data_IF_944177964811
#
_entry.id   IF_944177964811
#
_cell.length_a   1.000
_cell.length_b   1.000
_cell.length_c   1.000
_cell.angle_alpha   90.00
_cell.angle_beta   90.00
_cell.angle_gamma   90.00
#
_symmetry.space_group_name_H-M   'P 1'
#
loop_
_entity.id
_entity.type
_entity.pdbx_description
1 polymer ?
#
# COMPACT_ATOMS: atom_id res chain seq x y z
N UNK A 1 17.46 -12.17 1.13
CA UNK A 1 16.81 -11.70 1.94
C UNK A 1 15.30 -11.53 1.81
N UNK A 2 14.55 -11.47 0.91
CA UNK A 2 13.51 -11.69 0.87
C UNK A 2 12.70 -12.68 1.15
N UNK A 3 13.18 -13.56 0.30
CA UNK A 3 12.86 -14.89 0.86
C UNK A 3 12.95 -15.31 1.95
N UNK A 4 13.97 -14.97 2.98
CA UNK A 4 14.33 -15.41 4.17
C UNK A 4 13.00 -14.99 5.26
N UNK A 5 12.80 -13.27 4.89
CA UNK A 5 11.13 -12.63 5.50
C UNK A 5 9.73 -13.54 4.84
N UNK A 6 9.84 -13.72 3.91
CA UNK A 6 8.23 -14.81 3.81
C UNK A 6 8.62 -16.18 3.97
N UNK A 7 9.49 -16.73 4.33
CA UNK A 7 9.54 -17.98 4.81
C UNK A 7 9.35 -18.59 6.70
N UNK A 8 9.86 -17.17 7.27
CA UNK A 8 9.64 -16.48 8.75
C UNK A 8 8.52 -16.28 9.00
N UNK A 9 7.86 -15.49 8.02
CA UNK A 9 6.18 -15.04 8.25
C UNK A 9 5.37 -16.41 7.98
N UNK A 10 5.80 -17.02 6.93
CA UNK A 10 5.07 -18.05 7.41
C UNK A 10 5.21 -18.98 8.27
N UNK A 11 6.70 -19.72 8.22
CA UNK A 11 6.70 -20.69 9.14
C UNK A 11 5.80 -19.91 10.63
N UNK A 12 5.69 -18.90 11.32
CA UNK A 12 5.21 -18.02 12.18
C UNK A 12 3.84 -18.30 11.90
N UNK A 13 3.41 -17.74 11.19
CA UNK A 13 1.46 -17.86 10.89
C UNK A 13 0.73 -19.36 10.61
N UNK A 14 1.97 -20.34 10.23
CA UNK A 14 1.47 -21.49 10.54
C UNK A 14 1.50 -22.64 11.71
N UNK A 15 2.78 -22.22 12.72
CA UNK A 15 2.96 -22.12 14.13
C UNK A 15 1.95 -21.86 15.09
N UNK A 16 2.03 -20.44 14.97
CA UNK A 16 0.94 -19.66 15.90
C UNK A 16 -0.53 -20.36 15.66
N UNK A 17 -0.55 -20.33 17.08
CA UNK A 17 -1.92 -21.43 18.06
C UNK A 17 -2.41 -19.64 18.05
N UNK A 18 -2.13 -18.32 17.79
CA UNK A 18 -2.59 -17.27 18.92
C UNK A 18 -3.98 -16.40 17.67
N UNK A 19 -5.53 -16.27 18.75
CA UNK A 19 -6.02 -15.79 18.38
C UNK A 19 -5.78 -14.27 16.86
N UNK A 20 -5.01 -13.75 17.33
CA UNK A 20 -4.31 -12.27 16.85
C UNK A 20 -3.23 -12.62 15.63
N UNK A 21 -2.94 -13.87 14.71
CA UNK A 21 -2.10 -13.99 14.74
C UNK A 21 -2.06 -13.15 13.19
N UNK A 22 -2.96 -13.62 12.46
CA UNK A 22 -3.51 -12.08 11.14
C UNK A 22 -2.67 -10.63 11.41
N UNK A 23 -3.36 -10.09 12.40
CA UNK A 23 -3.03 -8.60 13.10
C UNK A 23 -1.68 -8.59 12.97
N UNK A 24 -1.19 -9.91 13.99
CA UNK A 24 0.35 -9.88 13.80
C UNK A 24 1.42 -9.65 13.00
N UNK A 25 0.85 -10.12 11.90
CA UNK A 25 1.67 -10.98 10.37
C UNK A 25 1.47 -9.29 9.56
N UNK A 26 0.48 -8.49 9.88
CA UNK A 26 0.36 -7.21 9.60
C UNK A 26 0.62 -6.42 10.05
N UNK A 27 1.00 -5.65 11.50
CA UNK A 27 1.36 -5.06 12.03
C UNK A 27 3.32 -5.26 12.72
N UNK A 28 3.65 -6.47 12.05
CA UNK A 28 5.08 -6.59 12.63
C UNK A 28 5.59 -5.60 11.33
N UNK A 29 6.59 -4.86 12.06
CA UNK A 29 7.61 -4.14 10.47
C UNK A 29 8.48 -5.18 10.21
N UNK A 30 9.02 -6.09 10.87
CA UNK A 30 10.40 -6.91 10.19
C UNK A 30 9.43 -7.95 9.01
N UNK A 31 8.54 -8.30 9.05
CA UNK A 31 7.53 -9.28 8.03
C UNK A 31 7.21 -8.32 6.93
N UNK A 32 7.26 -6.82 6.73
CA UNK A 32 6.99 -5.81 5.94
C UNK A 32 8.24 -5.52 5.27
N UNK A 33 9.20 -5.72 5.84
CA UNK A 33 10.61 -5.23 5.25
C UNK A 33 10.83 -6.09 3.79
N UNK A 34 9.94 -7.16 3.29
CA UNK A 34 10.29 -8.01 2.11
C UNK A 34 9.64 -6.65 1.05
N UNK A 35 8.52 -5.84 1.28
CA UNK A 35 7.90 -4.57 0.24
C UNK A 35 9.03 -3.18 0.34
N UNK A 36 9.85 -3.16 1.47
CA UNK A 36 10.53 -2.15 1.53
C UNK A 36 11.75 -2.39 0.12
N UNK A 37 12.27 -3.83 1.04
CA UNK A 37 13.30 -4.22 0.01
C UNK A 37 13.36 -4.82 -1.42
N UNK A 38 12.03 -4.96 -1.86
CA UNK A 38 11.69 -4.77 -3.11
C UNK A 38 11.78 -3.16 -3.78
N UNK A 39 11.37 -2.45 -2.99
CA UNK A 39 11.44 -0.95 -3.36
C UNK A 39 12.73 -0.36 -3.51
N UNK A 40 13.93 -0.66 -3.02
CA UNK A 40 15.32 -0.70 -3.08
C UNK A 40 15.70 -1.33 -4.29
N UNK A 41 15.51 -3.07 -4.43
CA UNK A 41 15.92 -3.37 -5.65
C UNK A 41 15.45 -2.98 -6.95
N UNK A 42 13.86 -1.85 -6.82
CA UNK A 42 13.73 -1.37 -7.93
C UNK A 42 14.44 -0.18 -8.17
N UNK A 43 14.84 0.69 -7.25
CA UNK A 43 15.14 1.64 -7.09
C UNK A 43 16.91 1.47 -8.23
N UNK A 44 17.59 0.70 -7.15
CA UNK A 44 18.81 -0.07 -7.90
C UNK A 44 18.55 -0.47 -9.27
N UNK A 45 18.13 -0.87 -10.17
CA UNK A 45 17.67 -1.14 -11.58
C UNK A 45 17.28 0.16 -12.08
N UNK A 46 16.46 0.38 -11.39
CA UNK A 46 16.15 1.52 -12.43
C UNK A 46 17.42 2.60 -12.87
N UNK A 47 18.20 2.50 -11.43
CA UNK A 47 19.45 3.73 -11.56
C UNK A 47 20.47 2.98 -12.14
N UNK A 48 20.55 1.76 -12.66
CA UNK A 48 21.91 1.35 -12.80
C UNK A 48 21.67 0.77 -14.68
N UNK A 49 20.12 1.75 -14.89
CA UNK A 49 19.96 1.43 -16.77
C UNK A 49 20.74 0.26 -17.23
N UNK A 50 20.49 -0.74 -16.49
CA UNK A 50 20.69 -2.32 -17.17
C UNK A 50 19.49 -2.40 -17.59
N UNK A 51 20.13 -2.70 -19.58
CA UNK A 51 19.62 -3.67 -20.48
C UNK A 51 18.02 -3.68 -20.44
N UNK A 52 17.46 -2.82 -20.41
CA UNK A 52 15.86 -2.10 -20.29
C UNK A 52 14.78 -3.00 -20.79
N UNK A 53 15.24 -3.31 -22.18
CA UNK A 53 14.34 -4.60 -22.98
C UNK A 53 14.15 -5.68 -22.55
N UNK A 54 14.91 -6.31 -22.45
CA UNK A 54 15.02 -7.66 -22.14
C UNK A 54 14.24 -7.78 -20.80
N UNK A 55 14.78 -6.93 -19.50
CA UNK A 55 13.95 -6.56 -18.34
C UNK A 55 12.53 -6.66 -18.31
N UNK A 56 12.15 -5.62 -19.38
CA UNK A 56 11.22 -5.17 -19.00
C UNK A 56 10.09 -6.06 -19.74
N UNK A 57 10.75 -7.16 -20.52
CA UNK A 57 10.08 -7.90 -20.97
C UNK A 57 9.34 -9.36 -19.88
N UNK A 58 10.78 -9.74 -19.18
CA UNK A 58 10.74 -10.39 -18.26
C UNK A 58 9.76 -10.16 -17.10
N UNK A 59 9.90 -8.89 -16.59
CA UNK A 59 9.21 -7.71 -15.75
C UNK A 59 7.27 -8.23 -16.06
N UNK A 60 7.08 -7.50 -17.20
CA UNK A 60 5.82 -7.56 -17.98
C UNK A 60 5.44 -9.19 -17.97
N UNK A 61 5.86 -10.34 -18.10
CA UNK A 61 5.87 -11.64 -17.97
C UNK A 61 5.07 -12.52 -16.60
N UNK A 62 6.63 -11.67 -15.65
CA UNK A 62 5.91 -12.25 -13.68
C UNK A 62 4.86 -11.54 -13.58
N UNK A 63 4.79 -9.84 -14.49
CA UNK A 63 3.27 -9.23 -13.74
C UNK A 63 2.42 -9.95 -13.92
N UNK A 64 1.87 -10.63 -15.76
CA UNK A 64 0.90 -11.21 -15.71
C UNK A 64 0.80 -12.60 -15.33
N UNK A 65 1.77 -12.87 -14.87
CA UNK A 65 1.60 -14.35 -14.04
C UNK A 65 1.25 -14.11 -13.00
N UNK A 66 1.75 -13.21 -12.02
CA UNK A 66 0.96 -12.93 -10.42
C UNK A 66 -0.26 -12.25 -10.76
N UNK A 67 -0.64 -11.62 -11.68
CA UNK A 67 -1.77 -11.67 -12.03
C UNK A 67 -3.03 -12.31 -11.85
N UNK A 68 -2.45 -13.35 -12.44
CA UNK A 68 -3.22 -14.43 -13.10
C UNK A 68 -3.59 -15.63 -11.94
N UNK A 69 -2.39 -15.32 -11.39
CA UNK A 69 -2.24 -16.17 -9.86
C UNK A 69 -2.69 -15.54 -9.02
N UNK A 70 -3.06 -14.28 -8.56
CA UNK A 70 -4.14 -13.54 -7.27
C UNK A 70 -5.75 -13.58 -7.75
N UNK A 71 -5.93 -13.62 -9.15
CA UNK A 71 -7.49 -13.97 -9.88
C UNK A 71 -7.39 -15.17 -9.38
N UNK A 72 -6.82 -16.26 -9.70
CA UNK A 72 -6.96 -17.91 -9.83
C UNK A 72 -7.18 -17.82 -8.28
N UNK A 73 -6.38 -17.17 -7.35
CA UNK A 73 -6.81 -17.63 -5.60
C UNK A 73 -8.22 -16.92 -5.27
N UNK A 74 -8.08 -15.91 -5.52
CA UNK A 74 -9.90 -15.53 -5.76
C UNK A 74 -11.09 -15.97 -6.36
N UNK A 75 -10.68 -16.21 -7.38
CA UNK A 75 -11.57 -17.48 -7.67
C UNK A 75 -12.17 -18.50 -7.04
N UNK A 76 -10.68 -19.35 -6.86
CA UNK A 76 -10.74 -20.92 -6.45
C UNK A 76 -11.10 -20.78 -4.56
N UNK A 77 -11.26 -20.12 -4.49
CA UNK A 77 -11.67 -19.49 -2.35
C UNK A 77 -12.64 -19.05 -2.44
N UNK A 78 -13.77 -19.39 -2.87
CA UNK A 78 -14.91 -19.43 -2.35
C UNK A 78 -15.55 -18.85 -0.74
N UNK A 79 -14.43 -19.37 0.16
CA UNK A 79 -14.28 -19.31 1.53
C UNK A 79 -13.57 -18.45 1.90
N UNK A 80 -13.75 -17.24 3.09
CA UNK A 80 -13.32 -16.43 3.49
C UNK A 80 -12.18 -17.02 3.99
N UNK A 81 -11.70 -18.25 4.71
CA UNK A 81 -10.81 -18.28 5.38
C UNK A 81 -10.04 -18.96 4.86
N UNK A 82 -9.90 -19.53 3.48
CA UNK A 82 -8.43 -19.50 2.67
C UNK A 82 -7.67 -18.50 2.30
N UNK A 83 -8.51 -17.81 1.96
CA UNK A 83 -7.87 -16.12 1.47
C UNK A 83 -7.13 -15.79 2.89
N UNK A 84 -7.87 -15.54 3.89
CA UNK A 84 -7.12 -15.11 5.11
C UNK A 84 -5.52 -16.06 5.06
N UNK A 85 -5.33 -17.08 5.30
CA UNK A 85 -4.05 -17.71 5.09
C UNK A 85 -3.04 -16.93 3.75
N UNK A 86 -3.12 -16.99 2.74
CA UNK A 86 -2.47 -16.44 1.33
C UNK A 86 -2.03 -14.79 1.69
N UNK A 87 -2.78 -13.82 1.71
CA UNK A 87 -2.51 -12.66 2.14
C UNK A 87 -1.26 -12.34 3.01
N UNK A 88 -1.65 -13.18 4.30
CA UNK A 88 -0.52 -12.87 5.81
C UNK A 88 0.90 -13.66 5.11
N UNK A 89 0.75 -14.78 4.36
CA UNK A 89 2.06 -15.23 3.95
C UNK A 89 2.95 -14.99 2.68
N UNK A 90 2.06 -15.07 1.36
CA UNK A 90 2.90 -14.57 0.37
C UNK A 90 2.31 -13.65 -0.55
N UNK A 91 0.67 -13.47 -0.37
CA UNK A 91 0.26 -12.28 -0.80
C UNK A 91 0.61 -10.87 -0.82
N UNK A 92 1.58 -10.36 0.20
CA UNK A 92 1.86 -9.42 0.73
C UNK A 92 2.71 -8.73 -0.70
N UNK A 93 4.33 -9.69 -0.29
CA UNK A 93 5.39 -9.73 -1.27
C UNK A 93 4.50 -9.59 -2.68
N UNK A 94 3.80 -10.76 -2.99
CA UNK A 94 3.06 -10.67 -4.50
C UNK A 94 2.63 -9.39 -4.86
N UNK A 95 1.62 -8.65 -3.76
CA UNK A 95 1.30 -6.89 -4.10
C UNK A 95 2.26 -6.01 -4.75
N UNK A 96 3.16 -6.07 -3.61
CA UNK A 96 4.65 -5.42 -3.64
C UNK A 96 5.65 -5.39 -5.13
N UNK A 97 5.58 -6.72 -5.62
CA UNK A 97 6.23 -6.92 -7.05
C UNK A 97 5.54 -6.27 -7.99
N UNK A 98 3.82 -6.37 -8.38
CA UNK A 98 3.16 -5.63 -8.94
C UNK A 98 3.36 -4.39 -9.05
N UNK A 99 3.03 -3.76 -7.42
CA UNK A 99 3.32 -2.26 -7.50
C UNK A 99 4.85 -1.98 -8.20
N UNK A 100 5.58 -2.72 -8.09
CA UNK A 100 6.87 -2.41 -8.21
C UNK A 100 6.97 -2.49 -10.02
N UNK A 101 6.33 -3.28 -10.34
CA UNK A 101 6.21 -3.54 -12.10
C UNK A 101 5.16 -1.81 -12.70
N UNK A 102 4.26 -1.44 -12.20
CA UNK A 102 3.85 -0.55 -12.29
C UNK A 102 4.43 0.64 -12.21
N UNK A 103 5.21 0.80 -11.51
CA UNK A 103 6.08 2.35 -11.17
C UNK A 103 7.77 2.05 -12.70
N UNK A 104 7.90 0.67 -12.51
CA UNK A 104 8.94 0.46 -13.41
C UNK A 104 8.39 1.03 -14.84
N UNK A 105 7.56 0.71 -15.00
CA UNK A 105 6.87 0.70 -16.23
C UNK A 105 6.48 2.18 -16.08
N UNK A 106 5.95 3.38 -15.46
CA UNK A 106 5.60 4.54 -15.35
C UNK A 106 6.84 5.19 -15.60
N UNK A 107 8.27 5.04 -15.24
CA UNK A 107 9.20 5.58 -15.43
C UNK A 107 9.87 5.48 -16.50
N UNK A 108 9.60 3.82 -17.56
CA UNK A 108 9.96 3.85 -19.01
C UNK A 108 9.27 3.84 -19.66
N UNK A 109 7.79 4.08 -19.61
CA UNK A 109 6.55 4.40 -20.57
C UNK A 109 7.14 5.25 -21.49
N UNK A 110 6.79 5.61 -22.84
CA UNK A 110 6.68 6.44 -23.59
C UNK A 110 5.73 6.48 -24.11
N UNK A 111 4.48 5.83 -23.63
CA UNK A 111 3.14 5.80 -24.45
C UNK A 111 2.59 7.14 -24.02
N UNK A 112 2.13 8.27 -24.60
CA UNK A 112 1.67 9.75 -24.25
C UNK A 112 0.24 9.22 -23.49
N UNK A 113 -0.79 8.36 -23.62
CA UNK A 113 -2.09 8.35 -23.30
C UNK A 113 -1.64 8.03 -21.71
N UNK A 114 -0.57 6.90 -21.61
CA UNK A 114 -0.28 6.39 -19.94
C UNK A 114 0.27 7.67 -19.01
N UNK A 115 0.92 8.78 -20.32
CA UNK A 115 1.61 9.91 -19.47
C UNK A 115 0.63 10.42 -19.07
N UNK A 116 -0.26 11.02 -19.99
CA UNK A 116 -1.28 12.09 -19.40
C UNK A 116 -2.20 11.56 -18.66
N UNK A 117 -2.38 10.46 -18.12
CA UNK A 117 -3.01 10.00 -17.05
C UNK A 117 -2.18 10.03 -15.92
N UNK A 118 -0.64 9.91 -15.83
CA UNK A 118 -0.37 9.62 -14.61
C UNK A 118 0.27 11.37 -14.31
N UNK A 119 0.48 12.31 -15.29
CA UNK A 119 0.89 13.66 -14.96
C UNK A 119 -0.63 14.42 -14.81
N UNK A 120 -1.57 14.07 -14.18
CA UNK A 120 -2.65 14.75 -14.47
C UNK A 120 -2.23 15.55 -13.05
N UNK A 121 -2.82 16.82 -13.14
CA UNK A 121 -2.84 18.08 -11.50
C UNK A 121 -3.29 17.02 -10.43
N UNK A 122 -4.53 16.09 -10.33
CA UNK A 122 -5.41 15.44 -9.09
C UNK A 122 -4.48 14.36 -8.71
N UNK A 123 -3.85 13.54 -9.54
CA UNK A 123 -3.10 12.38 -9.11
C UNK A 123 -1.73 13.06 -8.71
N UNK A 124 -0.91 13.92 -9.31
CA UNK A 124 0.41 14.17 -8.73
C UNK A 124 -0.36 14.85 -7.23
N UNK A 125 -1.29 16.12 -7.20
CA UNK A 125 -1.39 16.09 -6.20
C UNK A 125 -1.46 15.33 -4.78
N UNK A 126 -2.19 13.88 -5.20
CA UNK A 126 -3.13 12.79 -4.48
C UNK A 126 -1.36 12.44 -3.69
N UNK A 127 -0.32 12.13 -4.90
CA UNK A 127 0.75 11.29 -4.70
C UNK A 127 1.81 12.39 -3.24
N UNK A 128 1.49 14.04 -3.57
CA UNK A 128 2.28 14.74 -2.45
C UNK A 128 1.62 14.89 -1.15
N UNK A 129 0.43 14.50 -1.22
CA UNK A 129 -0.78 14.16 0.40
C UNK A 129 -0.32 12.65 0.82
N UNK A 130 0.28 11.50 0.28
CA UNK A 130 0.01 10.42 -0.06
C UNK A 130 0.57 10.01 1.56
N UNK A 131 2.08 10.23 1.86
CA UNK A 131 2.43 10.22 2.75
C UNK A 131 1.71 10.91 4.07
N UNK A 132 0.78 11.76 4.45
CA UNK A 132 -0.16 12.33 5.39
C UNK A 132 -0.79 11.36 5.44
N UNK A 133 -1.58 11.26 4.34
CA UNK A 133 -2.89 10.48 4.27
C UNK A 133 -2.30 9.09 4.90
N UNK A 134 -1.35 8.67 4.33
CA UNK A 134 -1.19 7.31 5.47
C UNK A 134 -0.77 7.18 7.20
N UNK A 135 -0.44 8.45 7.35
CA UNK A 135 0.23 8.56 8.67
C UNK A 135 -1.84 9.02 9.29
N UNK A 136 -2.10 9.76 8.86
CA UNK A 136 -3.53 10.36 10.03
C UNK A 136 -4.45 9.28 9.80
N UNK A 137 -4.94 8.63 8.53
CA UNK A 137 -5.79 7.69 8.51
C UNK A 137 -6.45 6.86 9.52
N UNK A 138 -5.17 6.39 10.32
CA UNK A 138 -6.16 5.50 11.32
C UNK A 138 -6.03 5.79 12.15
N UNK A 139 -4.82 7.13 13.44
CA UNK A 139 -5.32 7.46 14.56
C UNK A 139 -6.86 8.29 13.68
N UNK A 140 -7.09 8.98 12.86
CA UNK A 140 -8.37 9.83 12.71
C UNK A 140 -9.52 8.56 12.57
N UNK A 141 -9.18 7.60 12.50
CA UNK A 141 -10.47 6.61 12.57
C UNK A 141 -11.21 6.43 14.20
N UNK A 142 -9.72 5.76 14.75
CA UNK A 142 -10.18 5.43 15.98
C UNK A 142 -10.55 6.47 16.69
N UNK A 143 -10.21 7.92 16.63
CA UNK A 143 -10.69 8.68 17.31
C UNK A 143 -12.05 9.19 17.23
N UNK A 144 -12.39 9.44 15.90
CA UNK A 144 -14.04 9.25 15.48
C UNK A 144 -14.84 8.24 15.74
N UNK A 145 -14.13 7.03 16.01
CA UNK A 145 -14.80 5.70 16.46
C UNK A 145 -15.33 5.90 18.25
N UNK A 146 -14.39 6.60 18.90
CA UNK A 146 -14.13 6.93 20.52
C UNK A 146 -15.72 7.77 20.60
N UNK A 147 -15.05 9.00 19.45
CA UNK A 147 -16.10 9.74 19.90
C UNK A 147 -17.40 9.60 19.62
N UNK A 148 -17.97 8.94 18.51
CA UNK A 148 -19.00 8.63 18.32
C UNK A 148 -19.79 7.99 19.02
N UNK A 149 -19.38 6.75 19.58
CA UNK A 149 -19.29 5.70 20.55
C UNK A 149 -19.81 6.69 22.38
N UNK A 150 -19.09 7.34 22.26
CA UNK A 150 -18.97 8.36 23.80
C UNK A 150 -20.59 9.26 23.54
N UNK A 151 -20.88 9.83 22.44
CA UNK A 151 -21.95 10.78 21.99
C UNK A 151 -23.37 9.97 21.93
N UNK A 152 -23.48 9.12 22.32
CA UNK A 152 -24.37 7.64 22.31
C UNK A 152 -25.11 8.20 21.05
N UNK A 153 -24.46 8.39 20.20
CA UNK A 153 -24.93 8.41 18.74
C UNK A 153 -25.61 6.76 18.44
N UNK A 154 -26.38 6.37 18.80
CA UNK A 154 -26.77 5.08 18.79
C UNK A 154 -27.90 5.11 17.43
N UNK A 155 -26.93 5.46 16.03
CA UNK A 155 -27.44 5.34 14.72
C UNK A 155 -28.30 4.43 15.51
N UNK A 156 -29.64 3.91 15.08
CA UNK A 156 -30.76 3.11 15.10
C UNK A 156 -30.41 2.28 13.70
N UNK A 157 -29.71 2.93 12.51
CA UNK A 157 -29.08 2.45 11.23
C UNK A 157 -28.23 0.95 11.17
N UNK A 158 -28.83 0.34 10.32
CA UNK A 158 -28.04 -1.05 10.14
C UNK A 158 -25.99 -0.65 10.16
N UNK A 159 -25.43 -1.75 10.92
CA UNK A 159 -24.26 -1.36 11.20
C UNK A 159 -23.68 -1.08 9.87
N UNK A 160 -24.15 -1.20 8.98
CA UNK A 160 -23.12 -1.07 7.25
C UNK A 160 -23.43 0.35 7.27
N UNK A 161 -24.36 1.45 7.72
CA UNK A 161 -24.80 2.35 7.12
C UNK A 161 -23.37 3.49 8.42
N UNK A 162 -23.98 3.23 9.37
CA UNK A 162 -22.34 3.53 10.60
C UNK A 162 -20.85 3.74 9.96
N UNK A 163 -20.78 2.22 9.41
CA UNK A 163 -19.42 2.08 9.00
C UNK A 163 -19.43 3.27 7.98
N UNK A 164 -20.07 3.18 6.44
CA UNK A 164 -19.79 3.85 5.31
C UNK A 164 -19.75 5.22 6.18
N UNK A 165 -20.74 5.95 6.87
CA UNK A 165 -20.91 7.25 7.72
C UNK A 165 -18.76 7.55 8.21
N UNK A 166 -18.84 7.20 8.80
CA UNK A 166 -17.72 6.61 9.57
C UNK A 166 -16.22 6.86 8.98
N UNK A 167 -16.53 6.00 7.89
CA UNK A 167 -15.25 6.24 6.58
C UNK A 167 -15.19 7.16 6.32
N UNK A 168 -16.48 7.58 5.54
CA UNK A 168 -16.34 9.06 4.57
C UNK A 168 -16.03 10.13 5.39
N UNK A 169 -16.41 10.37 6.76
CA UNK A 169 -16.03 10.94 7.92
C UNK A 169 -14.33 11.36 7.77
N UNK A 170 -13.94 10.26 8.36
CA UNK A 170 -12.68 9.91 8.61
C UNK A 170 -11.35 9.85 7.01
N UNK A 171 -12.22 9.63 6.44
CA UNK A 171 -11.19 9.61 4.73
C UNK A 171 -11.82 11.62 4.59
N UNK A 172 -12.62 12.39 5.12
CA UNK A 172 -12.85 13.53 4.55
C UNK A 172 -11.49 14.12 5.54
N UNK A 173 -11.68 13.88 6.47
CA UNK A 173 -10.95 14.93 7.98
C UNK A 173 -9.24 14.41 7.54
N UNK A 174 -8.93 13.10 7.41
CA UNK A 174 -8.23 12.91 6.96
C UNK A 174 -7.19 13.65 5.34
N UNK A 175 -7.89 14.10 4.88
CA UNK A 175 -7.37 14.63 3.54
C UNK A 175 -7.51 15.82 3.61
N UNK A 176 -8.21 16.47 4.55
CA UNK A 176 -8.22 17.78 5.66
C UNK A 176 -6.70 18.07 5.81
N UNK A 177 -6.59 17.19 6.65
CA UNK A 177 -5.07 17.19 7.87
C UNK A 177 -3.80 16.75 6.86
N UNK A 178 -4.20 15.99 5.84
CA UNK A 178 -3.05 15.78 5.13
C UNK A 178 -2.87 17.18 4.11
N UNK A 179 -3.18 17.60 3.60
CA UNK A 179 -3.36 18.96 3.00
C UNK A 179 -2.83 20.07 4.04
N UNK A 180 -3.07 20.14 4.98
CA UNK A 180 -2.17 21.12 5.66
C UNK A 180 -1.03 20.51 6.21
N UNK A 181 -0.83 19.51 6.64
CA UNK A 181 0.62 18.87 6.97
C UNK A 181 1.76 19.16 5.73
N UNK A 182 1.16 18.39 4.34
CA UNK A 182 1.94 18.98 3.46
C UNK A 182 2.15 20.44 3.10
N UNK A 183 1.10 21.07 3.51
CA UNK A 183 1.72 22.72 2.78
C UNK A 183 2.18 23.29 3.80
N UNK A 184 2.32 23.07 5.26
CA UNK A 184 2.73 23.88 6.03
C UNK A 184 3.93 23.40 6.91
N UNK A 185 4.02 21.67 6.77
CA UNK A 185 5.40 20.77 7.18
C UNK A 185 6.19 20.30 6.19
N UNK A 186 5.77 19.43 5.20
CA UNK A 186 6.67 18.62 4.47
C UNK A 186 7.19 19.48 3.20
N UNK A 187 6.33 20.32 2.62
CA UNK A 187 6.65 21.11 1.66
C UNK A 187 8.04 22.04 2.28
N UNK A 188 8.43 22.45 3.52
CA UNK A 188 9.29 22.95 4.08
C UNK A 188 10.24 22.28 4.14
N UNK A 189 10.51 20.92 4.73
CA UNK A 189 11.60 20.42 5.02
C UNK A 189 12.06 19.73 3.41
N UNK A 190 10.99 19.71 2.65
CA UNK A 190 11.18 19.08 1.25
C UNK A 190 12.26 20.10 0.36
N UNK A 191 11.62 21.25 0.13
CA UNK A 191 12.35 22.66 -0.18
C UNK A 191 13.92 22.96 0.21
N UNK A 192 13.87 22.86 1.98
CA UNK A 192 15.66 22.59 2.05
C UNK A 192 16.53 21.43 2.02
N UNK A 193 15.76 20.42 1.67
CA UNK A 193 16.91 19.33 1.11
C UNK A 193 16.93 19.36 -0.79
N UNK A 194 16.36 20.31 -1.23
CA UNK A 194 16.69 20.54 -2.87
C UNK A 194 17.86 21.12 -2.78
N UNK A 195 18.00 22.02 -1.48
CA UNK A 195 19.13 23.51 -1.55
C UNK A 195 20.45 22.88 -1.19
N UNK A 196 20.59 21.55 -0.43
CA UNK A 196 21.45 21.07 0.48
C UNK A 196 22.57 20.12 -0.61
N UNK A 197 21.67 19.59 -1.88
CA UNK A 197 21.97 18.69 -2.83
C UNK A 197 22.49 19.35 -4.38
N UNK A 198 22.33 20.91 -3.99
CA UNK A 198 22.85 21.36 -5.14
C UNK A 198 23.82 22.12 -4.95
#
# INVERSE_FOLDING_TARGET
MVVIIVLSRSIYFFNSTSINKYAFNYWNTFFRLDSFLIGVILYCVIRLKKNTFLFLQIFKIVFVLLTVVLFAVFYWNNSASKINSFFPTIGYTIIAILYSYIIYFTVFSKNVIWNSIINNNWLVFIGKISFGLYIFHVPIFFLLEIILTKMSLNLHCKNYFKIIFVGLLSFTITFMISRFSYKYFESYFLRKKIKIVI
#
